data_IF_727804796513
#
_entry.id   IF_727804796513
#
_cell.length_a   1.000
_cell.length_b   1.000
_cell.length_c   1.000
_cell.angle_alpha   90.00
_cell.angle_beta   90.00
_cell.angle_gamma   90.00
#
_symmetry.space_group_name_H-M   'P 1'
#
loop_
_entity.id
_entity.type
_entity.pdbx_description
1 polymer ?
#
# COMPACT_ATOMS: atom_id res chain seq x y z
N UNK A 1 -25.40 26.28 -0.90
CA UNK A 1 -24.65 26.60 -2.15
C UNK A 1 -23.86 25.77 -2.51
N UNK A 2 -23.97 24.81 -3.13
CA UNK A 2 -22.90 23.81 -3.09
C UNK A 2 -21.21 24.41 -4.30
N UNK A 3 -20.42 24.81 -3.67
CA UNK A 3 -18.88 24.93 -4.44
C UNK A 3 -18.14 24.65 -3.46
N UNK A 4 -17.37 23.37 -3.32
CA UNK A 4 -15.82 23.36 -3.22
C UNK A 4 -15.37 22.02 -3.69
N UNK A 5 -14.63 22.36 -5.28
CA UNK A 5 -13.18 21.64 -4.40
C UNK A 5 -13.20 19.88 -5.73
N UNK A 6 -13.94 19.80 -6.65
CA UNK A 6 -13.09 18.66 -7.58
C UNK A 6 -12.12 18.61 -8.20
N UNK A 7 -10.90 20.66 -7.97
CA UNK A 7 -10.33 20.52 -8.47
C UNK A 7 -8.88 19.89 -8.70
N UNK A 8 -8.73 19.24 -7.25
CA UNK A 8 -7.82 18.27 -6.80
C UNK A 8 -7.93 16.71 -6.82
N UNK A 9 -8.85 16.12 -7.54
CA UNK A 9 -8.72 14.49 -8.02
C UNK A 9 -8.28 14.53 -8.88
N UNK A 10 -7.88 13.45 -8.87
CA UNK A 10 -6.76 12.95 -9.73
C UNK A 10 -7.52 10.78 -10.21
N UNK A 11 -7.55 10.89 -11.51
CA UNK A 11 -7.86 9.43 -11.32
C UNK A 11 -7.64 8.92 -12.94
N UNK A 12 -6.67 7.71 -12.51
CA UNK A 12 -6.35 7.24 -13.28
C UNK A 12 -6.37 5.34 -13.43
N UNK A 13 -5.92 5.06 -15.38
CA UNK A 13 -5.38 3.79 -15.04
C UNK A 13 -4.43 3.59 -15.93
N UNK A 14 -3.28 2.38 -15.27
CA UNK A 14 -2.21 2.11 -15.87
C UNK A 14 -2.76 0.71 -16.24
N UNK A 15 -1.70 0.35 -17.54
CA UNK A 15 -1.43 -0.62 -18.02
C UNK A 15 -0.67 -1.48 -17.38
N UNK A 16 -0.83 -2.35 -17.34
CA UNK A 16 -0.05 -3.78 -16.44
C UNK A 16 1.50 -3.61 -16.80
N UNK A 17 2.01 -3.90 -18.19
CA UNK A 17 3.35 -3.51 -18.37
C UNK A 17 3.96 -2.36 -17.46
N UNK A 18 3.26 -1.22 -17.63
CA UNK A 18 3.84 0.03 -16.73
C UNK A 18 4.08 0.00 -15.33
N UNK A 19 3.58 -1.38 -14.78
CA UNK A 19 3.43 -1.53 -13.51
C UNK A 19 4.47 -2.58 -13.24
N UNK A 20 4.94 -3.10 -14.00
CA UNK A 20 5.58 -4.40 -13.54
C UNK A 20 7.28 -4.10 -13.01
N UNK A 21 7.91 -3.07 -13.35
CA UNK A 21 9.10 -2.23 -12.73
C UNK A 21 8.79 -2.17 -11.54
N UNK A 22 7.90 -1.86 -11.07
CA UNK A 22 7.24 -1.34 -9.43
C UNK A 22 6.89 -2.66 -8.49
N UNK A 23 6.77 -4.04 -9.27
CA UNK A 23 6.09 -5.29 -8.66
C UNK A 23 7.37 -5.57 -7.82
N UNK A 24 7.71 -5.64 -6.20
CA UNK A 24 8.37 -6.25 -5.31
C UNK A 24 7.78 -7.45 -5.26
N UNK A 25 9.25 -8.01 -6.06
CA UNK A 25 8.81 -9.96 -5.94
C UNK A 25 9.30 -10.54 -4.84
N UNK A 26 9.76 -9.68 -4.13
CA UNK A 26 10.14 -10.34 -2.56
C UNK A 26 8.78 -11.16 -2.09
N UNK A 27 7.92 -10.40 -1.99
CA UNK A 27 6.30 -10.25 -1.15
C UNK A 27 5.73 -11.64 -2.35
N UNK A 28 6.03 -11.14 -3.55
CA UNK A 28 5.41 -12.26 -4.88
C UNK A 28 5.87 -13.96 -4.42
N UNK A 29 7.19 -14.62 -4.12
CA UNK A 29 7.69 -15.31 -3.75
C UNK A 29 7.91 -15.76 -2.30
N UNK A 30 7.61 -14.70 -1.42
CA UNK A 30 6.91 -15.17 -0.17
C UNK A 30 5.61 -15.72 0.19
N UNK A 31 4.74 -15.35 -0.92
CA UNK A 31 3.18 -16.17 -1.19
C UNK A 31 3.46 -17.24 -1.71
N UNK A 32 4.46 -18.06 -2.28
CA UNK A 32 4.78 -19.34 -2.77
C UNK A 32 5.81 -20.01 -1.71
N UNK A 33 6.03 -19.12 -0.82
CA UNK A 33 7.06 -20.03 -0.08
C UNK A 33 8.34 -20.18 -0.35
N UNK A 34 8.82 -19.41 -1.47
CA UNK A 34 10.34 -19.22 -0.96
C UNK A 34 11.01 -18.17 -0.47
N UNK A 35 12.09 -18.79 0.00
CA UNK A 35 13.00 -17.45 0.41
C UNK A 35 13.01 -16.32 0.24
N UNK A 36 13.42 -15.22 0.71
CA UNK A 36 12.97 -13.96 0.24
C UNK A 36 14.82 -13.72 -1.28
N UNK A 37 15.82 -14.23 -0.44
CA UNK A 37 17.00 -14.57 -1.50
C UNK A 37 16.71 -14.89 -3.07
N UNK A 38 15.52 -15.89 -2.94
CA UNK A 38 15.30 -16.22 -4.56
C UNK A 38 14.46 -15.35 -5.65
N UNK A 39 14.30 -14.61 -4.91
CA UNK A 39 13.12 -13.09 -5.43
C UNK A 39 14.32 -12.58 -5.89
N UNK A 40 15.78 -12.60 -6.01
CA UNK A 40 16.40 -12.24 -6.76
C UNK A 40 16.57 -12.65 -7.83
N UNK A 41 16.07 -13.58 -8.69
CA UNK A 41 15.57 -13.87 -9.48
C UNK A 41 15.07 -12.90 -10.77
N UNK A 42 14.18 -12.54 -10.26
CA UNK A 42 13.34 -11.37 -11.37
C UNK A 42 14.87 -9.83 -11.47
N UNK A 43 15.62 -10.07 -11.10
CA UNK A 43 16.59 -8.50 -11.09
C UNK A 43 17.40 -9.14 -12.22
N UNK A 44 17.33 -10.53 -12.35
CA UNK A 44 18.46 -11.49 -13.41
C UNK A 44 18.14 -10.98 -14.73
N UNK A 45 19.52 -10.58 -15.86
CA UNK A 45 19.06 -10.68 -17.17
C UNK A 45 18.24 -11.78 -17.93
N UNK A 46 17.52 -11.68 -18.53
CA UNK A 46 16.65 -12.61 -19.14
C UNK A 46 17.36 -13.77 -19.94
N UNK A 47 18.85 -13.71 -20.07
CA UNK A 47 19.37 -14.40 -21.17
C UNK A 47 20.03 -15.85 -20.05
N UNK A 48 19.69 -16.96 -21.34
CA UNK A 48 20.20 -18.36 -20.61
C UNK A 48 21.00 -18.54 -19.71
N UNK A 49 22.39 -17.67 -20.14
CA UNK A 49 23.93 -17.49 -19.21
C UNK A 49 23.48 -16.89 -17.97
N UNK A 50 23.01 -15.69 -18.29
CA UNK A 50 22.57 -14.68 -16.54
C UNK A 50 21.83 -16.09 -15.42
N UNK A 51 20.71 -16.67 -16.04
CA UNK A 51 19.95 -17.43 -15.77
C UNK A 51 20.99 -18.93 -14.88
N UNK A 52 21.65 -19.18 -15.80
CA UNK A 52 22.51 -20.91 -15.77
C UNK A 52 23.86 -20.03 -14.42
N UNK A 53 24.27 -19.10 -14.87
CA UNK A 53 25.34 -18.25 -13.61
C UNK A 53 24.64 -18.11 -12.49
N UNK A 54 23.51 -17.54 -12.31
CA UNK A 54 23.05 -17.40 -10.86
C UNK A 54 22.72 -18.71 -10.15
N UNK A 55 21.61 -19.46 -11.20
CA UNK A 55 21.41 -20.72 -10.52
C UNK A 55 22.84 -21.97 -9.89
N UNK A 56 23.98 -21.97 -10.79
CA UNK A 56 25.16 -22.54 -10.09
C UNK A 56 25.79 -21.40 -9.28
N UNK A 57 25.59 -20.18 -8.91
CA UNK A 57 25.63 -19.69 -7.49
C UNK A 57 25.07 -19.69 -6.28
N UNK A 58 23.70 -20.28 -6.55
CA UNK A 58 23.41 -20.98 -5.51
C UNK A 58 23.99 -22.46 -4.88
N UNK A 59 24.02 -22.27 -3.36
CA UNK A 59 24.09 -23.73 -2.01
C UNK A 59 23.52 -24.89 -3.32
N UNK A 60 24.47 -25.83 -3.41
CA UNK A 60 24.02 -26.95 -4.13
C UNK A 60 22.25 -27.72 -3.75
N UNK A 61 21.94 -27.71 -2.43
CA UNK A 61 20.90 -28.25 -1.80
C UNK A 61 19.75 -26.93 -2.05
N UNK A 62 20.04 -26.04 -2.54
CA UNK A 62 19.11 -25.26 -2.88
C UNK A 62 19.17 -24.78 -4.25
N UNK A 63 19.71 -25.13 -5.36
CA UNK A 63 19.72 -25.24 -6.83
C UNK A 63 18.25 -25.64 -7.16
N UNK A 64 17.49 -27.30 -6.71
CA UNK A 64 16.53 -27.58 -7.25
C UNK A 64 15.16 -26.40 -6.71
N UNK A 65 15.39 -25.34 -5.80
CA UNK A 65 14.04 -24.47 -5.16
C UNK A 65 15.20 -23.13 -5.93
N UNK A 66 15.58 -22.85 -6.60
CA UNK A 66 16.27 -21.90 -7.53
C UNK A 66 15.60 -22.71 -9.10
N UNK A 67 15.49 -23.51 -9.24
CA UNK A 67 14.85 -23.77 -10.77
C UNK A 67 14.06 -23.47 -11.08
N UNK A 68 12.94 -23.83 -9.83
CA UNK A 68 11.49 -23.82 -9.51
C UNK A 68 10.99 -22.54 -9.19
N UNK A 69 11.94 -21.51 -8.72
CA UNK A 69 11.52 -20.35 -8.85
C UNK A 69 12.16 -19.66 -9.56
N UNK A 70 13.56 -19.89 -10.57
CA UNK A 70 13.21 -19.74 -11.83
C UNK A 70 11.76 -19.93 -13.11
N UNK A 71 11.66 -20.90 -12.84
CA UNK A 71 10.30 -21.46 -13.62
C UNK A 71 9.28 -20.49 -13.43
N UNK A 72 8.81 -20.04 -12.29
CA UNK A 72 7.52 -19.64 -11.50
C UNK A 72 7.63 -18.21 -12.18
N UNK A 73 8.67 -17.41 -11.89
CA UNK A 73 9.16 -16.04 -12.49
C UNK A 73 8.73 -15.71 -14.05
N UNK A 74 9.39 -16.76 -14.90
CA UNK A 74 9.06 -16.95 -16.30
C UNK A 74 7.07 -17.08 -16.59
N UNK A 75 6.69 -18.28 -15.18
CA UNK A 75 5.24 -18.31 -15.95
C UNK A 75 4.39 -17.01 -15.39
N UNK A 76 4.79 -16.49 -14.70
CA UNK A 76 4.12 -15.16 -13.90
C UNK A 76 4.63 -13.94 -14.88
N UNK A 77 5.83 -13.39 -15.51
CA UNK A 77 5.87 -12.60 -16.57
C UNK A 77 4.95 -12.99 -17.23
N UNK A 78 5.07 -14.30 -17.95
CA UNK A 78 4.00 -14.42 -19.48
C UNK A 78 2.26 -14.52 -18.71
N UNK A 79 2.09 -14.72 -17.82
CA UNK A 79 0.63 -14.06 -17.29
C UNK A 79 0.54 -12.84 -17.08
N UNK A 80 1.58 -11.91 -16.73
CA UNK A 80 1.38 -10.30 -16.99
C UNK A 80 1.30 -9.79 -18.07
N UNK A 81 2.30 -10.44 -19.39
CA UNK A 81 2.10 -9.97 -20.20
C UNK A 81 0.47 -10.24 -21.16
N UNK A 82 -0.08 -11.57 -20.88
CA UNK A 82 -1.43 -11.76 -21.49
C UNK A 82 -2.50 -10.91 -20.73
N UNK A 83 -2.20 -11.01 -19.53
CA UNK A 83 -3.04 -9.60 -18.60
C UNK A 83 -3.08 -8.38 -19.00
N UNK A 84 -1.94 -7.94 -19.97
CA UNK A 84 -1.86 -6.33 -20.34
C UNK A 84 -2.86 -6.15 -21.44
N UNK A 85 -3.18 -7.13 -22.12
CA UNK A 85 -3.86 -6.91 -23.09
C UNK A 85 -5.32 -6.35 -23.13
N UNK A 86 -6.29 -7.40 -21.74
CA UNK A 86 -7.35 -7.18 -21.57
C UNK A 86 -7.44 -6.27 -20.13
N UNK A 87 -6.50 -6.28 -19.52
CA UNK A 87 -6.69 -5.51 -17.84
C UNK A 87 -5.70 -4.53 -17.58
N UNK A 88 -6.14 -3.81 -16.91
CA UNK A 88 -5.15 -2.51 -15.99
C UNK A 88 -5.70 -2.24 -14.68
N UNK A 89 -4.72 -1.48 -14.27
CA UNK A 89 -5.20 -1.04 -12.60
C UNK A 89 -5.85 0.46 -12.51
N UNK A 90 -7.00 0.30 -11.85
CA UNK A 90 -7.21 1.65 -11.84
C UNK A 90 -6.47 2.23 -10.47
N UNK A 91 -6.63 3.67 -10.40
CA UNK A 91 -6.24 4.31 -9.46
C UNK A 91 -6.58 5.38 -9.22
N UNK A 92 -7.03 6.52 -7.68
CA UNK A 92 -7.47 7.99 -7.36
C UNK A 92 -6.50 8.26 -6.17
N UNK A 93 -6.38 9.67 -6.23
CA UNK A 93 -5.77 10.34 -5.71
C UNK A 93 -6.85 11.79 -5.06
N UNK A 94 -6.05 12.30 -3.73
CA UNK A 94 -6.68 13.37 -3.64
C UNK A 94 -5.90 14.09 -2.83
N UNK A 95 -5.35 15.03 -2.86
CA UNK A 95 -4.47 16.50 -2.23
C UNK A 95 -5.77 16.77 -1.26
N UNK A 96 -5.44 17.06 0.01
CA UNK A 96 -6.50 17.72 0.93
C UNK A 96 -5.53 18.30 1.97
N UNK A 97 -5.98 19.59 2.61
CA UNK A 97 -6.16 20.53 3.78
C UNK A 97 -6.18 20.24 4.72
N UNK A 98 -4.92 19.65 5.56
CA UNK A 98 -4.95 18.79 6.79
C UNK A 98 -4.08 19.56 7.73
N UNK A 99 -4.38 18.98 9.06
CA UNK A 99 -4.11 19.31 10.50
C UNK A 99 -4.01 18.25 11.47
N UNK A 100 -2.62 18.33 12.36
CA UNK A 100 -3.23 17.52 13.51
C UNK A 100 -3.77 18.29 14.64
N UNK A 101 -4.56 16.91 15.01
CA UNK A 101 -5.27 17.66 17.02
C UNK A 101 -4.84 16.36 18.08
N UNK A 102 -3.77 16.91 18.32
CA UNK A 102 -3.19 15.68 19.42
C UNK A 102 -2.79 14.11 18.48
N UNK A 103 -3.59 12.73 18.82
CA UNK A 103 -3.46 11.53 18.10
C UNK A 103 -4.01 11.73 16.68
N UNK A 104 -4.91 12.77 16.24
CA UNK A 104 -5.85 12.95 15.37
C UNK A 104 -5.43 13.46 14.38
N UNK A 105 -6.07 13.05 12.90
CA UNK A 105 -5.39 14.09 11.42
C UNK A 105 -7.09 14.65 11.47
N UNK A 106 -7.15 15.83 11.08
CA UNK A 106 -8.55 16.59 10.44
C UNK A 106 -8.00 17.02 8.78
N UNK A 107 -9.53 16.42 8.47
CA UNK A 107 -8.92 16.44 6.55
C UNK A 107 -10.14 16.80 6.35
N UNK A 108 -10.65 18.37 5.94
CA UNK A 108 -12.09 19.12 5.04
C UNK A 108 -12.71 18.88 6.56
N UNK A 109 -12.51 19.12 7.65
CA UNK A 109 -14.08 18.77 8.70
C UNK A 109 -13.69 17.47 9.17
N UNK A 110 -13.67 16.40 8.87
CA UNK A 110 -13.44 14.76 9.00
C UNK A 110 -12.46 14.69 10.18
N UNK A 111 -12.67 14.06 11.42
CA UNK A 111 -11.75 13.90 12.32
C UNK A 111 -11.50 12.61 11.88
N UNK A 112 -10.37 11.84 11.72
CA UNK A 112 -9.66 11.02 11.51
C UNK A 112 -8.63 10.28 12.59
N UNK A 113 -9.06 9.69 13.27
CA UNK A 113 -8.40 9.07 14.68
C UNK A 113 -6.74 8.23 14.09
N UNK A 114 -5.68 8.36 14.93
CA UNK A 114 -4.61 7.72 14.67
C UNK A 114 -4.16 7.06 15.86
N UNK A 115 -3.59 6.08 15.73
CA UNK A 115 -3.11 5.07 16.95
C UNK A 115 -1.40 5.39 17.43
N UNK A 116 -1.26 5.45 18.54
CA UNK A 116 -0.03 5.91 18.84
C UNK A 116 1.51 4.72 19.42
N UNK A 117 2.05 4.16 19.41
CA UNK A 117 3.42 3.09 19.77
C UNK A 117 3.07 3.32 21.31
N UNK A 118 3.06 2.19 21.94
CA UNK A 118 3.05 2.41 23.75
C UNK A 118 4.60 2.39 24.22
N UNK A 119 5.17 1.81 23.30
CA UNK A 119 6.53 1.26 23.52
C UNK A 119 7.70 2.31 22.93
N UNK A 120 8.18 2.82 23.65
CA UNK A 120 9.80 3.64 22.89
C UNK A 120 10.19 2.75 21.64
N UNK A 121 10.46 3.69 20.59
CA UNK A 121 11.34 3.07 19.71
C UNK A 121 12.73 3.51 20.32
N UNK A 122 13.84 2.90 19.17
CA UNK A 122 15.25 3.11 19.18
C UNK A 122 15.88 4.66 19.73
N UNK A 123 15.01 5.42 19.00
CA UNK A 123 14.84 6.93 18.97
C UNK A 123 14.48 7.73 20.51
N UNK A 124 13.74 6.52 20.97
CA UNK A 124 13.19 7.18 22.01
C UNK A 124 11.83 7.79 22.71
N UNK A 125 11.18 7.81 21.34
CA UNK A 125 9.84 8.14 20.65
C UNK A 125 8.68 7.19 20.90
N UNK A 126 7.75 7.35 20.84
CA UNK A 126 6.26 6.94 20.87
C UNK A 126 5.35 7.36 19.57
N UNK A 127 6.14 7.03 18.20
CA UNK A 127 5.26 7.38 17.18
C UNK A 127 3.59 7.25 16.75
N UNK A 128 3.05 8.21 16.29
CA UNK A 128 2.18 8.41 15.68
C UNK A 128 2.46 8.99 14.52
N UNK A 129 0.94 8.32 13.50
CA UNK A 129 0.99 9.07 12.27
C UNK A 129 1.21 10.53 11.88
N UNK A 130 0.00 11.19 12.88
CA UNK A 130 -0.33 12.26 13.18
C UNK A 130 0.60 13.20 13.67
N UNK A 131 1.71 12.99 14.19
CA UNK A 131 3.05 13.35 14.76
C UNK A 131 4.06 14.27 13.21
N UNK A 132 3.34 13.70 12.12
CA UNK A 132 4.40 13.98 10.65
C UNK A 132 3.53 15.00 10.05
N UNK A 133 2.32 15.59 10.16
CA UNK A 133 1.25 16.52 10.17
C UNK A 133 1.38 17.64 10.90
N UNK A 134 1.23 19.03 10.80
CA UNK A 134 1.58 20.32 11.31
C UNK A 134 0.32 20.21 12.33
N UNK A 135 -0.07 20.56 13.49
CA UNK A 135 -0.20 20.58 14.28
C UNK A 135 -1.22 22.03 13.98
N UNK A 136 -2.43 22.12 14.67
CA UNK A 136 -3.49 23.06 14.02
C UNK A 136 -3.43 23.92 15.18
N UNK A 137 -2.64 23.84 16.44
CA UNK A 137 -1.84 24.99 17.25
C UNK A 137 -0.70 25.71 16.95
N UNK A 138 -0.29 25.54 15.62
CA UNK A 138 0.78 26.29 14.84
C UNK A 138 -0.22 27.19 13.90
N UNK A 139 -0.93 27.62 13.99
CA UNK A 139 -1.98 28.75 12.60
C UNK A 139 -1.31 28.59 11.58
N UNK A 140 -0.71 27.26 10.88
CA UNK A 140 0.16 27.35 9.33
C UNK A 140 -1.04 25.69 9.02
N UNK A 141 -1.41 26.20 7.80
CA UNK A 141 -2.35 24.91 7.05
C UNK A 141 -1.07 23.71 6.52
N UNK A 142 -1.87 22.66 6.60
CA UNK A 142 -0.67 21.62 6.44
C UNK A 142 -1.57 20.88 4.82
N UNK A 143 -0.98 19.59 4.67
CA UNK A 143 -1.62 19.02 3.51
C UNK A 143 -1.36 17.37 3.80
N UNK A 144 -2.44 17.04 3.08
CA UNK A 144 -2.31 15.16 3.46
C UNK A 144 -2.93 14.82 2.20
N UNK A 145 -2.38 13.43 1.46
CA UNK A 145 -2.51 13.36 0.53
C UNK A 145 -3.89 11.85 0.93
N UNK A 146 -4.83 11.40 0.64
CA UNK A 146 -5.27 10.15 0.51
C UNK A 146 -5.62 9.62 -0.93
N UNK A 147 -5.54 8.31 -1.12
CA UNK A 147 -5.37 7.33 -2.08
C UNK A 147 -6.11 6.04 -2.14
N UNK A 148 -6.48 5.57 -3.59
CA UNK A 148 -6.43 3.76 -3.93
C UNK A 148 -6.35 3.20 -5.32
N UNK A 149 -6.10 1.95 -5.21
CA UNK A 149 -5.87 1.60 -6.19
C UNK A 149 -6.55 0.19 -6.25
N UNK A 150 -6.38 -0.44 -7.49
CA UNK A 150 -7.48 -1.82 -7.54
C UNK A 150 -7.37 -2.38 -9.07
N UNK A 151 -7.07 -3.28 -9.18
CA UNK A 151 -6.91 -4.10 -10.39
C UNK A 151 -8.59 -4.31 -10.69
N UNK A 152 -8.85 -4.41 -12.43
CA UNK A 152 -9.89 -4.82 -12.60
C UNK A 152 -10.38 -6.54 -11.65
N UNK A 153 -11.52 -5.67 -11.36
CA UNK A 153 -12.38 -7.19 -10.91
C UNK A 153 -11.98 -8.61 -11.03
N UNK A 154 -12.66 -8.82 -12.59
CA UNK A 154 -12.62 -9.74 -13.06
C UNK A 154 -10.78 -10.51 -13.57
N UNK A 155 -10.43 -10.01 -12.87
CA UNK A 155 -8.84 -10.69 -12.74
C UNK A 155 -9.00 -11.74 -11.60
N UNK A 156 -9.13 -11.67 -10.49
CA UNK A 156 -9.48 -12.57 -9.32
C UNK A 156 -10.52 -13.34 -9.76
N UNK A 157 -11.49 -13.36 -10.81
CA UNK A 157 -11.99 -14.85 -10.91
C UNK A 157 -11.57 -15.36 -12.18
N UNK A 158 -10.79 -15.12 -12.55
CA UNK A 158 -9.87 -16.10 -14.17
C UNK A 158 -9.33 -17.59 -13.02
N UNK A 159 -9.45 -18.39 -14.20
CA UNK A 159 -8.85 -19.52 -13.79
C UNK A 159 -9.84 -19.98 -12.53
N UNK A 160 -10.77 -20.15 -12.24
CA UNK A 160 -11.41 -21.18 -11.83
C UNK A 160 -11.59 -22.23 -11.68
N UNK A 161 -11.08 -22.82 -12.59
CA UNK A 161 -11.24 -24.70 -12.61
C UNK A 161 -9.44 -25.26 -12.93
N UNK A 162 -8.69 -23.84 -12.48
CA UNK A 162 -7.00 -24.43 -12.41
C UNK A 162 -5.84 -23.92 -11.22
N UNK A 163 -6.48 -24.90 -10.01
CA UNK A 163 -6.09 -23.85 -8.49
C UNK A 163 -4.40 -22.81 -8.56
N UNK A 164 -3.94 -23.91 -9.98
CA UNK A 164 -2.61 -22.57 -10.49
C UNK A 164 -2.65 -22.00 -10.60
N UNK A 165 -2.71 -21.61 -11.84
CA UNK A 165 -3.10 -20.69 -12.59
C UNK A 165 -3.89 -19.37 -11.68
N UNK A 166 -4.76 -19.95 -10.98
CA UNK A 166 -5.84 -19.25 -9.91
C UNK A 166 -5.05 -18.13 -8.98
N UNK A 167 -4.16 -19.04 -8.14
CA UNK A 167 -3.11 -18.67 -7.27
C UNK A 167 -2.58 -17.53 -7.91
N UNK A 168 -1.77 -18.13 -9.44
CA UNK A 168 -0.79 -16.81 -9.88
C UNK A 168 -1.11 -15.49 -10.28
N UNK A 169 -2.53 -15.88 -10.72
CA UNK A 169 -3.15 -14.69 -10.93
C UNK A 169 -3.56 -13.43 -9.56
N UNK A 170 -4.11 -14.29 -8.94
CA UNK A 170 -4.84 -13.72 -7.32
C UNK A 170 -3.44 -13.28 -6.92
N UNK A 171 -2.30 -13.91 -6.84
CA UNK A 171 -0.80 -13.33 -6.63
C UNK A 171 -0.18 -12.11 -7.29
N UNK A 172 -0.36 -12.01 -8.87
CA UNK A 172 -0.21 -10.98 -9.53
C UNK A 172 -0.99 -10.20 -9.53
N UNK A 173 -2.39 -10.18 -9.15
CA UNK A 173 -3.06 -8.64 -8.73
C UNK A 173 -2.88 -8.18 -7.36
N UNK A 174 -2.38 -8.85 -6.52
CA UNK A 174 -2.18 -8.44 -4.98
C UNK A 174 -0.77 -7.49 -5.51
N UNK A 175 0.28 -7.90 -5.99
CA UNK A 175 1.48 -7.08 -6.49
C UNK A 175 1.30 -5.92 -7.32
N UNK A 176 0.15 -6.28 -8.42
CA UNK A 176 -0.18 -5.20 -9.36
C UNK A 176 -0.88 -3.99 -8.47
N UNK A 177 -1.61 -4.03 -7.41
CA UNK A 177 -2.14 -3.14 -6.57
C UNK A 177 -1.25 -2.73 -5.78
N UNK A 178 -0.31 -2.97 -5.74
CA UNK A 178 0.46 -2.60 -4.71
C UNK A 178 1.68 -1.77 -5.48
N UNK A 179 2.15 -2.37 -6.90
CA UNK A 179 2.86 -1.37 -7.75
C UNK A 179 2.03 -0.23 -8.23
N UNK A 180 0.85 -0.25 -8.75
CA UNK A 180 -0.02 1.22 -8.87
C UNK A 180 0.12 2.16 -7.72
N UNK A 181 0.25 1.43 -6.27
CA UNK A 181 0.25 2.37 -5.40
C UNK A 181 1.71 2.60 -5.41
N UNK A 182 3.01 2.50 -5.46
CA UNK A 182 3.92 2.80 -5.20
C UNK A 182 4.27 3.74 -7.04
N UNK A 183 3.48 3.63 -8.13
CA UNK A 183 4.11 4.29 -9.61
C UNK A 183 2.81 5.64 -9.11
N UNK A 184 2.01 5.58 -8.79
CA UNK A 184 0.89 6.76 -8.21
C UNK A 184 1.89 7.60 -7.06
N UNK A 185 1.95 7.10 -6.23
CA UNK A 185 3.13 7.85 -5.18
C UNK A 185 4.47 8.37 -5.69
N UNK A 186 4.87 7.84 -6.68
CA UNK A 186 5.95 8.16 -7.41
C UNK A 186 5.58 9.88 -8.34
N UNK A 187 4.17 9.89 -8.85
CA UNK A 187 3.69 10.62 -9.32
C UNK A 187 3.16 11.76 -8.61
N UNK A 188 2.73 11.19 -7.24
CA UNK A 188 2.31 12.30 -6.22
C UNK A 188 3.40 13.07 -6.19
N UNK A 189 4.54 12.75 -5.43
CA UNK A 189 5.39 13.37 -5.68
C UNK A 189 6.43 14.41 -6.34
N UNK A 190 6.35 13.73 -7.75
CA UNK A 190 6.58 14.83 -8.45
C UNK A 190 6.05 15.83 -9.82
N UNK A 191 4.61 15.65 -9.43
CA UNK A 191 3.47 16.29 -9.90
C UNK A 191 2.28 16.53 -9.58
N UNK A 192 1.24 15.61 -8.49
CA UNK A 192 0.68 16.03 -8.47
C UNK A 192 0.33 17.07 -6.87
N UNK A 193 1.20 16.79 -5.58
CA UNK A 193 1.87 17.40 -5.04
C UNK A 193 2.82 18.00 -5.10
N UNK A 194 4.14 17.76 -5.58
CA UNK A 194 5.13 18.40 -6.25
C UNK A 194 6.24 18.94 -5.47
N UNK A 195 6.31 18.46 -4.56
CA UNK A 195 7.23 18.25 -3.79
C UNK A 195 8.91 17.89 -3.68
N UNK A 196 8.82 17.23 -4.89
CA UNK A 196 9.82 16.30 -5.55
C UNK A 196 10.10 16.23 -6.93
N UNK A 197 9.89 17.48 -7.54
CA UNK A 197 9.67 17.74 -8.84
C UNK A 197 10.78 16.99 -9.57
N UNK A 198 12.65 17.46 -9.11
CA UNK A 198 13.77 16.70 -9.63
C UNK A 198 13.72 15.12 -9.18
N UNK A 199 12.84 14.40 -8.82
CA UNK A 199 13.09 12.87 -8.50
C UNK A 199 13.37 12.38 -9.48
N UNK A 200 14.37 11.64 -9.88
CA UNK A 200 15.06 10.77 -10.69
C UNK A 200 15.77 9.51 -9.79
N UNK A 201 14.97 8.41 -9.71
CA UNK A 201 15.29 7.31 -9.00
C UNK A 201 14.90 6.15 -9.18
N UNK A 202 15.53 4.77 -9.50
CA UNK A 202 15.28 4.09 -10.16
C UNK A 202 14.45 2.78 -9.54
N UNK A 203 13.85 1.97 -10.39
CA UNK A 203 12.79 0.96 -9.70
C UNK A 203 13.23 0.39 -8.30
N UNK A 204 14.43 -0.17 -8.44
CA UNK A 204 14.96 -0.70 -7.04
C UNK A 204 15.23 0.61 -6.52
N UNK A 205 15.55 1.77 -6.20
CA UNK A 205 15.53 2.69 -5.75
C UNK A 205 14.23 3.39 -4.51
N UNK A 206 13.46 3.14 -5.83
CA UNK A 206 11.97 3.25 -4.93
C UNK A 206 10.91 1.81 -3.88
N UNK A 207 11.61 0.98 -4.32
CA UNK A 207 11.59 -0.07 -4.01
C UNK A 207 11.86 -0.34 -2.60
N UNK A 208 13.53 0.35 -2.34
CA UNK A 208 14.03 0.65 -1.21
C UNK A 208 13.66 1.97 -0.33
N UNK A 209 12.52 2.23 -0.99
CA UNK A 209 12.20 3.90 -0.14
C UNK A 209 13.20 5.01 0.00
N UNK A 210 13.97 5.69 -1.14
CA UNK A 210 14.88 5.85 -0.73
C UNK A 210 14.32 7.82 -1.42
N UNK A 211 12.89 7.73 -1.46
CA UNK A 211 12.44 9.14 -1.33
C UNK A 211 11.67 9.68 -0.08
N UNK A 212 11.40 11.32 -0.44
CA UNK A 212 11.25 11.49 0.81
C UNK A 212 9.65 11.41 0.78
N UNK A 213 8.82 11.59 2.11
CA UNK A 213 7.77 11.05 2.62
C UNK A 213 6.84 9.47 2.59
N UNK A 214 6.31 9.33 3.02
CA UNK A 214 5.72 7.56 3.07
C UNK A 214 4.25 7.93 2.79
N UNK A 215 3.78 6.70 2.18
CA UNK A 215 2.16 6.10 1.87
C UNK A 215 1.89 4.70 2.76
N UNK A 216 1.37 5.24 4.02
CA UNK A 216 0.96 4.23 5.04
C UNK A 216 -0.20 3.77 4.56
N UNK A 217 -0.30 2.34 4.27
CA UNK A 217 -1.70 1.79 3.80
C UNK A 217 -2.55 1.20 4.90
N UNK A 218 -3.99 1.36 4.84
CA UNK A 218 -4.90 0.83 5.85
C UNK A 218 -4.28 -1.00 5.84
N UNK A 219 -4.44 -1.18 6.88
CA UNK A 219 -3.95 -2.99 7.37
C UNK A 219 -2.46 -2.97 7.66
N UNK A 220 -1.62 -1.92 7.53
CA UNK A 220 -0.16 -2.46 7.50
C UNK A 220 0.16 -2.18 9.14
N UNK A 221 1.16 -2.40 9.51
CA UNK A 221 1.73 -1.95 10.65
C UNK A 221 1.29 -0.99 11.79
N UNK A 222 1.41 0.44 10.88
CA UNK A 222 1.42 1.72 10.98
C UNK A 222 0.07 2.23 11.04
N UNK A 223 -1.05 1.56 9.99
CA UNK A 223 -2.03 1.66 10.33
C UNK A 223 -3.10 0.80 10.60
N UNK A 224 -3.04 -0.30 11.44
CA UNK A 224 -3.27 -1.46 11.09
C UNK A 224 -4.77 -1.74 11.18
N UNK A 225 -5.58 -0.75 11.49
CA UNK A 225 -7.45 -0.48 11.12
C UNK A 225 -7.88 -0.49 10.17
N UNK A 226 -8.27 -1.69 9.77
CA UNK A 226 -8.70 -1.98 8.34
C UNK A 226 -10.52 -1.05 8.24
N UNK A 227 -11.19 -0.85 9.20
CA UNK A 227 -12.68 -0.07 9.24
C UNK A 227 -12.17 1.69 9.06
N UNK A 228 -10.79 2.04 8.58
CA UNK A 228 -10.49 3.38 8.36
C UNK A 228 -10.99 3.45 6.68
N UNK A 229 -10.90 2.50 6.14
CA UNK A 229 -11.77 2.72 4.53
C UNK A 229 -12.75 2.81 4.54
N UNK A 230 -13.94 2.59 5.66
CA UNK A 230 -15.48 3.82 5.29
C UNK A 230 -14.98 5.17 6.24
N UNK A 231 -14.21 5.57 6.42
CA UNK A 231 -13.52 7.10 6.06
C UNK A 231 -12.92 7.70 5.19
N UNK A 232 -11.89 6.63 4.27
CA UNK A 232 -11.52 6.90 3.00
C UNK A 232 -11.82 7.29 2.07
N UNK A 233 -13.18 6.05 1.67
CA UNK A 233 -14.34 6.03 0.97
C UNK A 233 -15.26 7.66 0.90
N UNK A 234 -15.59 7.86 2.02
CA UNK A 234 -15.99 8.76 2.37
C UNK A 234 -15.39 10.25 1.85
N UNK A 235 -14.18 10.04 1.48
CA UNK A 235 -13.12 11.01 0.96
C UNK A 235 -13.09 11.24 -0.42
N UNK A 236 -12.75 9.99 -0.47
CA UNK A 236 -12.22 9.74 -2.39
C UNK A 236 -13.50 9.14 -3.14
N UNK A 237 -14.41 8.66 -3.06
CA UNK A 237 -15.35 7.89 -3.43
C UNK A 237 -14.72 6.66 -4.10
N UNK A 238 -14.80 5.33 -3.56
CA UNK A 238 -13.84 4.34 -3.70
C UNK A 238 -15.32 3.60 -5.50
N UNK A 239 -16.21 3.68 -5.09
CA UNK A 239 -16.75 3.22 -6.11
C UNK A 239 -16.15 3.70 -7.41
N UNK A 240 -16.20 4.52 -7.87
CA UNK A 240 -15.10 5.60 -8.90
C UNK A 240 -13.77 4.43 -9.62
N UNK A 241 -13.23 3.94 -8.62
CA UNK A 241 -12.42 2.71 -9.46
C UNK A 241 -12.76 1.77 -9.08
N UNK A 242 -14.04 1.14 -9.27
CA UNK A 242 -14.83 -0.10 -8.98
C UNK A 242 -14.43 -1.01 -7.43
N UNK A 243 -13.73 -0.14 -6.46
CA UNK A 243 -14.18 -0.55 -5.26
C UNK A 243 -15.35 -0.78 -5.03
N UNK A 244 -15.36 -1.83 -3.86
CA UNK A 244 -16.45 -1.74 -3.03
C UNK A 244 -16.07 -2.30 -1.18
N UNK A 245 -16.93 -1.88 -0.63
CA UNK A 245 -16.44 -1.82 1.00
C UNK A 245 -17.38 -3.29 1.33
N UNK A 246 -16.91 -4.56 2.13
CA UNK A 246 -17.64 -5.22 3.00
C UNK A 246 -18.10 -4.65 4.51
N UNK A 247 -18.91 -5.22 4.78
CA UNK A 247 -19.12 -4.82 6.25
C UNK A 247 -18.55 -4.75 7.06
N UNK A 248 -17.05 -4.82 7.36
CA UNK A 248 -16.00 -4.89 8.03
C UNK A 248 -14.91 -4.41 6.81
N UNK A 249 -15.16 -3.38 6.04
CA UNK A 249 -14.06 -3.17 5.52
C UNK A 249 -13.22 -3.15 4.90
N UNK A 250 -13.28 -4.43 4.32
CA UNK A 250 -12.28 -4.92 3.63
C UNK A 250 -12.88 -4.78 2.34
N UNK A 251 -11.76 -4.17 1.24
CA UNK A 251 -12.22 -3.37 -0.07
C UNK A 251 -12.24 -5.58 -0.76
N UNK A 252 -12.99 -4.25 -2.01
CA UNK A 252 -13.47 -5.57 -3.41
C UNK A 252 -13.05 -4.70 -4.66
N UNK A 253 -12.41 -5.32 -5.55
CA UNK A 253 -11.69 -6.56 -5.79
C UNK A 253 -11.02 -6.57 -4.29
N UNK A 254 -9.91 -7.92 -3.77
CA UNK A 254 -9.07 -7.70 -2.86
C UNK A 254 -7.89 -7.39 -3.00
N UNK A 255 -7.47 -7.95 -4.28
CA UNK A 255 -6.16 -6.52 -4.71
C UNK A 255 -6.34 -5.39 -5.02
N UNK A 256 -6.75 -4.56 -3.86
CA UNK A 256 -6.51 -2.94 -3.76
C UNK A 256 -6.06 -2.41 -2.38
N UNK A 257 -5.64 -1.57 -2.96
CA UNK A 257 -4.96 -0.66 -1.72
C UNK A 257 -5.22 0.81 -1.54
N UNK A 258 -5.44 0.80 -0.05
CA UNK A 258 -6.07 2.25 0.37
C UNK A 258 -4.84 3.06 1.53
N UNK A 259 -5.07 3.85 1.06
CA UNK A 259 -3.87 4.93 2.81
C UNK A 259 -4.10 6.12 1.94
N UNK A 260 -2.79 6.81 3.00
CA UNK A 260 -2.69 8.29 2.74
C UNK A 260 -1.27 8.68 2.12
N UNK A 261 -1.29 10.02 1.51
CA UNK A 261 0.42 10.20 1.68
C UNK A 261 0.74 11.21 2.42
N UNK A 262 2.00 11.41 2.68
CA UNK A 262 2.63 12.28 4.05
C UNK A 262 3.83 12.99 3.51
N UNK A 263 4.30 14.04 3.22
CA UNK A 263 5.08 14.60 2.70
C UNK A 263 6.49 15.09 3.87
N UNK A 264 6.29 14.79 4.64
CA UNK A 264 6.95 15.21 5.89
C UNK A 264 8.55 14.56 5.65
N UNK A 265 9.36 15.30 5.59
CA UNK A 265 10.80 14.25 5.57
C UNK A 265 11.45 13.42 6.49
N UNK A 266 11.18 13.57 8.01
CA UNK A 266 10.92 12.89 8.87
C UNK A 266 10.25 11.62 8.96
N UNK A 267 9.02 11.45 8.02
CA UNK A 267 7.66 10.47 8.07
C UNK A 267 8.56 8.98 7.91
N UNK A 268 8.88 8.31 8.77
CA UNK A 268 8.95 7.00 8.54
C UNK A 268 7.80 5.70 8.52
N UNK A 269 7.73 4.64 8.50
CA UNK A 269 7.05 3.77 8.78
C UNK A 269 7.56 2.87 9.83
N UNK A 270 6.56 2.70 10.86
CA UNK A 270 6.53 1.86 11.71
C UNK A 270 5.77 0.80 12.24
N UNK A 271 5.83 0.51 13.47
CA UNK A 271 4.95 -0.74 13.75
C UNK A 271 3.71 0.19 15.44
N UNK A 272 2.57 0.13 15.42
CA UNK A 272 1.93 0.54 16.74
C UNK A 272 1.97 -0.07 17.98
N UNK A 273 2.39 -1.10 17.29
CA UNK A 273 2.83 -2.54 18.36
C UNK A 273 1.28 -2.88 19.51
N UNK A 274 1.82 -3.37 20.64
CA UNK A 274 0.32 -3.62 21.40
C UNK A 274 0.07 -2.66 21.98
N UNK A 275 -1.09 -1.95 21.58
CA UNK A 275 -1.97 -1.51 22.27
C UNK A 275 -2.57 -1.53 23.78
N UNK A 276 -3.27 -1.10 24.72
CA UNK A 276 -3.79 -1.01 26.33
C UNK A 276 -5.36 -0.73 26.05
N UNK A 277 -5.84 -1.31 27.21
CA UNK A 277 -7.16 -0.85 27.09
C UNK A 277 -7.28 1.00 27.32
N UNK A 278 -6.76 1.52 27.55
CA UNK A 278 -6.79 2.86 27.93
C UNK A 278 -7.29 3.53 26.13
N UNK A 279 -5.94 3.11 25.59
CA UNK A 279 -5.94 3.85 24.67
C UNK A 279 -6.94 2.86 23.44
N UNK A 280 -7.14 2.17 23.56
CA UNK A 280 -8.32 1.22 22.72
C UNK A 280 -9.65 2.04 22.80
N UNK A 281 -10.23 2.36 24.44
CA UNK A 281 -11.25 3.38 24.92
C UNK A 281 -11.02 4.40 24.58
N UNK A 282 -10.00 5.40 23.65
CA UNK A 282 -9.82 6.61 24.02
C UNK A 282 -10.29 6.49 22.16
N UNK A 283 -9.23 5.96 21.45
CA UNK A 283 -9.62 5.51 19.98
C UNK A 283 -11.11 5.16 19.76
N UNK A 284 -11.50 4.04 20.47
CA UNK A 284 -13.06 4.10 20.40
C UNK A 284 -13.91 5.37 20.18
N UNK A 285 -14.17 6.27 21.53
CA UNK A 285 -14.68 7.12 21.54
C UNK A 285 -14.23 8.31 20.32
N UNK A 286 -12.55 8.70 20.27
CA UNK A 286 -12.73 9.03 19.21
C UNK A 286 -13.17 9.06 17.64
N UNK A 287 -13.35 7.61 17.25
CA UNK A 287 -13.98 6.79 16.23
C UNK A 287 -15.47 6.92 16.30
N UNK A 288 -15.90 7.42 17.37
CA UNK A 288 -17.68 7.08 17.33
C UNK A 288 -18.13 6.02 17.75
N UNK A 289 -17.49 4.87 18.17
CA UNK A 289 -17.68 3.36 18.19
C UNK A 289 -17.52 2.83 19.50
N UNK A 290 -18.37 1.35 20.11
CA UNK A 290 -17.72 0.77 21.35
C UNK A 290 -16.52 0.10 21.40
N UNK A 291 -15.82 -0.02 22.01
CA UNK A 291 -14.51 -0.30 22.05
C UNK A 291 -14.41 -2.29 21.69
N UNK A 292 -15.69 -2.60 22.27
CA UNK A 292 -16.10 -4.10 21.71
C UNK A 292 -16.03 -4.11 20.55
N UNK A 293 -16.86 -3.47 19.54
CA UNK A 293 -16.56 -3.62 17.86
C UNK A 293 -15.15 -3.06 17.76
N UNK A 294 -14.50 -2.33 18.56
CA UNK A 294 -13.04 -1.70 17.49
C UNK A 294 -12.27 -2.84 17.74
N UNK A 295 -12.47 -3.98 19.11
CA UNK A 295 -11.79 -5.37 19.30
C UNK A 295 -11.36 -6.25 18.26
N UNK A 296 -12.64 -6.05 17.15
CA UNK A 296 -12.54 -6.70 16.36
C UNK A 296 -11.54 -6.40 15.03
N UNK A 297 -11.58 -5.12 14.98
CA UNK A 297 -10.46 -4.74 13.72
C UNK A 297 -9.10 -4.65 14.09
N UNK A 298 -8.70 -4.09 15.80
CA UNK A 298 -7.55 -4.30 16.16
C UNK A 298 -7.17 -5.51 17.26
N UNK A 299 -7.76 -6.84 17.06
CA UNK A 299 -7.20 -7.76 17.78
C UNK A 299 -5.88 -8.08 17.71
N UNK A 300 -5.52 -8.12 16.60
CA UNK A 300 -4.12 -8.62 16.14
C UNK A 300 -3.06 -7.51 17.06
N UNK A 301 -3.56 -6.92 17.82
CA UNK A 301 -2.63 -5.59 18.43
C UNK A 301 -2.84 -5.16 19.74
N UNK A 302 -3.54 -5.73 19.97
CA UNK A 302 -4.60 -5.95 21.63
C UNK A 302 -3.20 -6.42 22.45
N UNK A 303 -3.09 -5.64 23.69
CA UNK A 303 -2.52 -6.40 25.14
C UNK A 303 -3.04 -7.54 25.47
#
# INVERSE_FOLDING_TARGET
MECSDKKNLYVARYAVRDLIPYIDWMYFFHAWGFPPKLAAVANIHGCDACRASWLAGLEPEERGRGASAMQLYKEAVRMLDMLDADYGVNCEFRLFSANSDGDDILVEGTRIPMLRQQIPGSDGYCLCLSDFIRPVASGIEDGIGVFATAVDAEMELLYENDDYRRMLVQTLADRLAEACAEKLHECVRKSLWGYAEDEDFTPAELLACKYTGIRPAVGYPCLPDISLNFILDELLDFSRIGISLTENGMMRPHASVSGFVISHPKSRYFSVGAIDDEQLRDYSARRGVKPEEMKRFLASILR
#
